data_IF_865132518430
#
_entry.id   IF_865132518430
#
_cell.length_a   1.000
_cell.length_b   1.000
_cell.length_c   1.000
_cell.angle_alpha   90.00
_cell.angle_beta   90.00
_cell.angle_gamma   90.00
#
_symmetry.space_group_name_H-M   'P 1'
#
loop_
_entity.id
_entity.type
_entity.pdbx_description
1 polymer ?
#
# COMPACT_ATOMS: atom_id res chain seq x y z
N UNK A 1 -2.56 -3.15 58.04
CA UNK A 1 -3.49 -3.76 56.93
C UNK A 1 -4.26 -2.73 55.99
N UNK A 2 -4.31 -1.22 56.59
CA UNK A 2 -5.53 -0.39 55.37
C UNK A 2 -3.88 -0.30 54.01
N UNK A 3 -2.80 0.28 54.67
CA UNK A 3 -1.95 0.75 53.64
C UNK A 3 -1.72 -0.73 52.52
N UNK A 4 -2.06 -1.45 52.74
CA UNK A 4 -1.69 -2.67 51.96
C UNK A 4 -2.84 -2.87 51.12
N UNK A 5 -3.80 -2.60 51.30
CA UNK A 5 -5.83 -2.17 50.39
C UNK A 5 -5.43 -0.89 49.10
N UNK A 6 -4.88 -0.16 49.78
CA UNK A 6 -4.61 0.85 49.57
C UNK A 6 -3.45 1.06 47.79
N UNK A 7 -2.46 0.37 47.79
CA UNK A 7 -1.35 -0.10 47.08
C UNK A 7 -2.22 -0.95 46.12
N UNK A 8 -2.70 -2.28 46.31
CA UNK A 8 -3.23 -2.89 45.49
C UNK A 8 -4.23 -2.22 44.50
N UNK A 9 -5.10 -1.03 45.14
CA UNK A 9 -6.06 -0.53 44.39
C UNK A 9 -5.39 0.17 43.65
N UNK A 10 -4.08 1.10 43.65
CA UNK A 10 -3.46 1.80 43.00
C UNK A 10 -2.79 0.78 42.02
N UNK A 11 -1.97 0.02 42.51
CA UNK A 11 -1.68 -1.22 41.07
C UNK A 11 -2.66 -1.28 40.32
N UNK A 12 -3.59 -1.91 40.60
CA UNK A 12 -4.53 -2.31 39.92
C UNK A 12 -5.90 -1.60 38.93
N UNK A 13 -5.47 0.18 39.37
CA UNK A 13 -6.10 1.31 38.78
C UNK A 13 -5.21 1.34 37.56
N UNK A 14 -3.55 1.15 37.69
CA UNK A 14 -2.71 1.63 36.68
C UNK A 14 -2.51 0.21 35.88
N UNK A 15 -2.61 -1.25 36.30
CA UNK A 15 -2.88 -2.04 35.44
C UNK A 15 -4.03 -1.94 34.26
N UNK A 16 -5.31 -1.82 34.83
CA UNK A 16 -6.24 -1.48 33.84
C UNK A 16 -6.47 0.02 32.50
N UNK A 17 -5.66 0.52 33.19
CA UNK A 17 -5.55 2.23 32.51
C UNK A 17 -4.19 1.24 31.20
N UNK A 18 -3.27 0.97 31.78
CA UNK A 18 -1.94 0.69 30.56
C UNK A 18 -2.81 -0.54 29.69
N UNK A 19 -3.74 -1.76 30.38
CA UNK A 19 -3.90 -2.79 29.50
C UNK A 19 -5.72 -2.26 28.44
N UNK A 20 -6.19 -0.82 28.65
CA UNK A 20 -6.92 -0.02 27.58
C UNK A 20 -6.37 0.53 26.50
N UNK A 21 -5.52 1.36 26.92
CA UNK A 21 -4.53 2.31 26.52
C UNK A 21 -3.65 1.54 25.18
N UNK A 22 -3.22 0.16 25.32
CA UNK A 22 -2.25 -0.26 24.87
C UNK A 22 -3.12 -1.11 23.43
N UNK A 23 -4.50 -1.10 23.42
CA UNK A 23 -4.82 -1.95 22.36
C UNK A 23 -5.66 -0.90 21.03
N UNK A 24 -5.88 0.21 21.73
CA UNK A 24 -6.63 0.80 20.61
C UNK A 24 -6.01 2.11 20.37
N UNK A 25 -5.64 1.67 18.72
CA UNK A 25 -4.93 2.77 17.83
C UNK A 25 -3.73 3.06 17.07
N UNK A 26 -2.86 1.33 16.71
CA UNK A 26 -2.01 1.34 16.09
C UNK A 26 -2.37 1.99 14.87
N UNK A 27 -1.65 3.09 14.50
CA UNK A 27 -2.21 3.59 12.75
C UNK A 27 -0.93 2.96 12.20
N UNK A 28 -0.89 3.23 11.12
CA UNK A 28 0.10 2.25 10.14
C UNK A 28 0.50 3.25 9.33
N UNK A 29 1.64 3.95 8.98
CA UNK A 29 2.47 4.51 8.15
C UNK A 29 3.15 3.53 7.03
N UNK A 30 2.67 4.93 5.62
CA UNK A 30 2.70 4.68 4.55
C UNK A 30 4.07 4.75 3.81
N UNK A 31 4.69 3.45 3.18
CA UNK A 31 5.74 3.21 2.80
C UNK A 31 6.05 4.13 1.07
N UNK A 32 6.57 5.10 2.13
CA UNK A 32 7.07 5.87 0.63
C UNK A 32 8.83 5.50 0.45
N UNK A 33 8.83 4.66 -1.04
CA UNK A 33 9.96 4.08 -1.64
C UNK A 33 9.88 4.84 -2.91
N UNK A 34 11.41 5.19 -3.71
CA UNK A 34 12.06 5.29 -4.51
C UNK A 34 12.50 3.83 -5.49
N UNK A 35 11.72 3.52 -6.64
CA UNK A 35 12.79 1.60 -7.35
C UNK A 35 12.93 2.44 -8.58
N UNK A 36 13.97 1.74 -8.88
CA UNK A 36 14.84 1.78 -9.94
C UNK A 36 14.56 0.71 -10.92
N UNK A 37 14.37 0.89 -12.52
CA UNK A 37 13.91 -0.23 -13.25
C UNK A 37 15.40 -0.84 -13.30
N UNK A 38 15.09 -2.41 -13.92
CA UNK A 38 16.52 -3.00 -13.72
C UNK A 38 17.34 -2.56 -14.40
N UNK A 39 17.48 -2.06 -15.59
CA UNK A 39 18.45 -1.60 -16.61
C UNK A 39 19.01 -0.01 -15.74
N UNK A 40 18.27 0.13 -14.54
CA UNK A 40 18.82 1.66 -13.87
C UNK A 40 18.57 3.00 -14.47
N UNK A 41 17.44 2.51 -16.13
CA UNK A 41 17.31 3.85 -16.85
C UNK A 41 16.33 4.65 -16.01
N UNK A 42 15.45 4.30 -15.29
CA UNK A 42 14.20 4.91 -14.83
C UNK A 42 13.86 4.49 -13.54
N UNK A 43 13.51 5.78 -12.82
CA UNK A 43 12.76 5.67 -11.49
C UNK A 43 11.48 5.41 -11.04
N UNK A 44 10.82 5.00 -10.49
CA UNK A 44 9.72 5.04 -10.09
C UNK A 44 9.30 4.85 -8.93
N UNK A 45 8.35 6.27 -8.68
CA UNK A 45 7.60 6.49 -7.07
C UNK A 45 6.74 7.38 -6.76
N UNK A 46 5.99 7.66 -5.58
CA UNK A 46 4.69 7.68 -5.15
C UNK A 46 5.10 9.12 -5.08
N UNK A 47 3.66 9.79 -5.08
CA UNK A 47 3.41 11.83 -5.57
C UNK A 47 2.43 12.38 -5.28
N UNK A 48 2.13 13.06 -4.80
CA UNK A 48 1.08 14.11 -4.70
C UNK A 48 -0.15 13.22 -4.91
N UNK A 49 -0.40 13.03 -3.06
CA UNK A 49 -1.79 12.59 -3.30
C UNK A 49 -2.08 11.16 -4.26
N UNK A 50 -1.19 10.39 -3.57
CA UNK A 50 -1.17 8.66 -4.34
C UNK A 50 -0.80 8.12 -6.01
N UNK A 51 -0.69 9.65 -6.22
CA UNK A 51 0.16 9.37 -7.87
C UNK A 51 1.29 8.20 -7.79
N UNK A 52 1.22 8.02 -8.96
CA UNK A 52 2.24 6.95 -9.55
C UNK A 52 3.30 8.21 -10.68
N UNK A 53 4.55 8.02 -10.45
CA UNK A 53 5.36 8.96 -11.49
C UNK A 53 6.07 7.63 -11.56
N UNK A 54 6.86 7.99 -12.94
CA UNK A 54 8.42 7.50 -13.64
C UNK A 54 9.43 8.84 -14.16
N UNK A 55 10.34 8.72 -13.38
CA UNK A 55 11.53 9.46 -13.91
C UNK A 55 12.59 8.85 -15.12
N UNK A 56 12.96 9.46 -15.67
CA UNK A 56 14.48 8.97 -16.32
C UNK A 56 15.26 8.90 -15.26
N UNK A 57 16.32 8.11 -15.55
CA UNK A 57 17.35 8.32 -14.44
C UNK A 57 18.33 9.74 -14.76
N UNK A 58 18.33 10.06 -15.84
CA UNK A 58 18.86 11.40 -16.02
C UNK A 58 17.98 13.08 -15.77
N UNK A 59 16.98 12.48 -15.20
CA UNK A 59 16.04 13.63 -14.88
C UNK A 59 15.11 14.21 -15.43
N UNK A 60 15.37 14.13 -17.18
CA UNK A 60 14.66 15.10 -18.09
C UNK A 60 14.10 14.39 -19.02
N UNK A 61 13.01 13.32 -18.01
CA UNK A 61 11.63 13.29 -18.33
C UNK A 61 10.95 13.19 -17.08
N UNK A 62 9.83 13.30 -17.04
CA UNK A 62 8.66 12.86 -15.42
C UNK A 62 7.40 12.52 -16.39
N UNK A 63 6.50 11.66 -16.04
CA UNK A 63 5.53 11.47 -16.60
C UNK A 63 4.49 10.36 -15.51
N UNK A 64 3.64 11.08 -15.05
CA UNK A 64 2.58 10.74 -14.51
C UNK A 64 1.42 9.80 -15.44
N UNK A 65 2.03 8.05 -13.81
CA UNK A 65 1.45 6.76 -14.64
C UNK A 65 -0.05 7.16 -14.19
N UNK A 66 0.06 7.10 -12.97
CA UNK A 66 -1.48 7.33 -12.06
C UNK A 66 -1.59 8.16 -11.23
N UNK A 67 -2.97 8.67 -11.38
CA UNK A 67 -3.24 10.01 -10.80
C UNK A 67 -4.39 10.00 -9.51
N UNK A 68 -4.67 8.62 -9.12
CA UNK A 68 -5.56 8.14 -7.87
C UNK A 68 -6.62 8.66 -8.32
N UNK A 69 -7.75 7.55 -8.75
CA UNK A 69 -9.30 7.33 -8.49
C UNK A 69 -9.79 8.15 -7.38
N UNK A 70 -10.99 8.70 -7.68
CA UNK A 70 -11.78 9.50 -6.78
C UNK A 70 -11.99 8.45 -5.42
N UNK A 71 -12.25 7.41 -5.44
CA UNK A 71 -12.21 6.19 -4.34
C UNK A 71 -10.84 5.72 -3.83
N UNK A 72 -9.67 6.40 -4.63
CA UNK A 72 -8.40 5.54 -4.39
C UNK A 72 -8.01 6.34 -2.82
N UNK A 73 -7.93 5.64 -1.75
CA UNK A 73 -7.35 6.01 -0.39
C UNK A 73 -5.75 5.75 -0.19
N UNK A 74 -5.00 5.30 -1.25
CA UNK A 74 -3.87 4.56 -1.08
C UNK A 74 -3.38 3.86 -2.21
N UNK A 75 -2.20 4.51 -2.22
CA UNK A 75 -1.53 3.69 -3.34
C UNK A 75 0.03 3.00 -3.01
N UNK A 76 0.47 1.84 -3.61
CA UNK A 76 1.98 1.44 -3.02
C UNK A 76 2.94 2.31 -3.87
N UNK A 77 4.07 1.78 -3.47
CA UNK A 77 5.39 2.32 -4.13
C UNK A 77 5.51 1.75 -5.54
N UNK A 78 5.68 1.44 -6.46
CA UNK A 78 5.89 0.89 -7.64
C UNK A 78 6.86 0.15 -7.53
N UNK A 79 6.76 -1.36 -8.22
CA UNK A 79 7.53 -2.48 -8.38
C UNK A 79 7.99 -2.72 -10.20
N UNK A 80 9.12 -2.69 -10.43
CA UNK A 80 9.80 -2.93 -11.46
C UNK A 80 9.42 -4.19 -12.14
N UNK A 81 9.21 -4.69 -13.40
CA UNK A 81 9.34 -6.35 -13.76
C UNK A 81 11.05 -6.32 -13.87
N UNK A 82 11.21 -7.46 -13.29
CA UNK A 82 12.54 -7.99 -13.43
C UNK A 82 13.49 -8.38 -14.60
N UNK A 83 12.77 -8.33 -15.99
CA UNK A 83 13.11 -8.62 -16.85
C UNK A 83 12.48 -7.55 -18.37
N UNK A 84 11.82 -6.57 -17.76
CA UNK A 84 11.54 -5.34 -18.87
C UNK A 84 10.96 -4.40 -17.29
N UNK A 85 10.55 -3.12 -18.69
CA UNK A 85 10.04 -1.91 -18.05
C UNK A 85 8.61 -2.01 -18.03
N UNK A 86 7.95 -3.45 -17.54
CA UNK A 86 6.53 -3.38 -17.15
C UNK A 86 6.46 -2.79 -15.58
N UNK A 87 5.64 -2.47 -15.34
CA UNK A 87 5.72 -2.17 -13.68
C UNK A 87 4.15 -2.10 -13.01
N UNK A 88 4.18 -3.00 -11.98
CA UNK A 88 3.25 -3.31 -10.81
C UNK A 88 3.31 -2.18 -9.92
N UNK A 89 1.81 -1.86 -9.21
CA UNK A 89 1.68 -1.67 -8.26
C UNK A 89 0.36 -1.45 -7.73
N UNK A 90 -0.18 -1.03 -6.28
CA UNK A 90 -1.31 -1.64 -5.73
C UNK A 90 -2.07 -0.37 -5.65
N UNK A 91 -3.31 0.00 -5.99
CA UNK A 91 -4.10 0.92 -5.30
C UNK A 91 -4.93 0.26 -4.20
N UNK A 92 -5.13 1.27 -3.20
CA UNK A 92 -6.55 0.18 -2.23
C UNK A 92 -7.47 1.56 -2.30
N UNK A 93 -8.92 0.52 -2.32
CA UNK A 93 -10.37 1.61 -2.48
C UNK A 93 -10.46 1.00 -0.43
N UNK A 94 -11.74 1.54 0.16
CA UNK A 94 -12.58 1.55 0.76
C UNK A 94 -13.57 0.00 0.65
N UNK A 95 -13.56 -0.83 1.17
CA UNK A 95 -14.35 -1.77 1.20
C UNK A 95 -15.99 -1.49 1.48
N UNK A 96 -16.31 -0.10 2.37
CA UNK A 96 -17.35 0.39 3.27
C UNK A 96 -17.63 1.56 2.47
N UNK A 97 -17.99 2.47 1.18
CA UNK A 97 -17.39 3.52 0.52
C UNK A 97 -18.84 4.71 1.33
N UNK A 98 -19.88 4.29 2.11
CA UNK A 98 -20.95 4.75 2.57
C UNK A 98 -19.97 5.11 3.85
N UNK A 99 -19.12 4.43 4.57
CA UNK A 99 -18.98 4.91 6.16
C UNK A 99 -18.01 5.98 6.30
N UNK A 100 -18.33 7.24 6.48
CA UNK A 100 -17.77 8.33 6.67
C UNK A 100 -16.37 8.07 6.97
N UNK A 101 -15.55 6.86 7.55
CA UNK A 101 -14.53 6.52 7.35
C UNK A 101 -13.46 6.80 6.28
N UNK A 102 -13.52 7.71 5.75
CA UNK A 102 -12.67 8.06 4.69
C UNK A 102 -11.04 7.53 5.60
N UNK A 103 -11.05 6.65 5.01
CA UNK A 103 -8.69 6.48 5.18
C UNK A 103 -8.25 7.54 5.42
N UNK A 104 -8.28 8.05 6.86
CA UNK A 104 -8.11 9.63 7.01
C UNK A 104 -6.70 9.38 7.43
N UNK A 105 -6.18 9.87 6.05
CA UNK A 105 -4.82 10.10 6.63
C UNK A 105 -4.37 11.16 6.68
N UNK A 106 -3.73 10.33 8.35
CA UNK A 106 -3.77 11.94 9.63
C UNK A 106 -3.36 13.15 9.27
N UNK A 107 -2.63 13.55 8.30
CA UNK A 107 -2.26 14.35 7.78
C UNK A 107 -1.88 14.97 6.41
N UNK A 108 -1.94 15.76 5.58
CA UNK A 108 -1.22 15.79 4.23
C UNK A 108 -0.04 15.52 3.77
N UNK A 109 0.07 14.93 2.31
CA UNK A 109 1.06 14.77 1.63
C UNK A 109 2.52 14.97 1.96
N UNK A 110 2.56 16.32 2.17
CA UNK A 110 3.64 17.20 2.31
C UNK A 110 3.95 17.31 3.54
N UNK A 111 3.27 16.64 4.86
CA UNK A 111 2.94 16.99 6.56
C UNK A 111 4.06 16.18 6.74
N UNK A 112 4.29 15.52 5.75
CA UNK A 112 4.81 14.14 6.73
C UNK A 112 5.67 13.20 5.51
N UNK A 113 6.99 14.00 5.44
CA UNK A 113 7.71 13.13 4.71
C UNK A 113 8.27 11.77 4.71
N UNK A 114 8.27 11.50 6.24
CA UNK A 114 8.44 9.57 6.21
C UNK A 114 7.32 8.80 5.75
N UNK A 115 5.75 9.27 5.06
CA UNK A 115 4.88 8.78 5.09
C UNK A 115 3.45 8.83 6.07
N UNK A 116 2.64 9.54 5.04
CA UNK A 116 1.29 9.52 5.96
C UNK A 116 1.07 8.06 6.62
N UNK A 117 0.81 8.54 8.23
CA UNK A 117 -0.43 7.43 9.22
C UNK A 117 -1.77 7.30 9.11
N UNK A 118 -2.24 6.07 8.64
CA UNK A 118 -3.29 5.79 8.08
C UNK A 118 -4.26 4.94 9.74
N UNK A 119 -5.71 5.55 9.73
CA UNK A 119 -6.06 4.27 10.29
C UNK A 119 -6.29 2.91 10.21
N UNK A 120 -6.92 1.98 10.76
CA UNK A 120 -7.08 0.30 10.12
C UNK A 120 -8.30 0.85 9.48
N UNK A 121 -8.54 -0.11 8.11
CA UNK A 121 -9.86 0.01 7.71
C UNK A 121 -9.99 -1.33 6.61
N UNK A 122 -11.06 -1.89 6.47
CA UNK A 122 -10.59 -2.72 5.34
C UNK A 122 -11.10 -2.16 4.14
N UNK A 123 -9.89 -2.49 3.51
CA UNK A 123 -9.60 -1.99 1.83
C UNK A 123 -9.85 -3.46 0.90
N UNK A 124 -10.37 -3.17 -0.09
CA UNK A 124 -10.06 -3.93 -1.56
C UNK A 124 -8.93 -3.00 -2.28
N UNK A 125 -7.50 -3.96 -2.63
CA UNK A 125 -6.39 -3.81 -3.49
C UNK A 125 -6.88 -4.42 -4.65
N UNK A 126 -6.28 -3.29 -5.10
CA UNK A 126 -6.51 -2.98 -6.75
C UNK A 126 -5.01 -3.55 -7.41
N UNK A 127 -4.64 -4.78 -7.67
CA UNK A 127 -3.15 -4.59 -8.44
C UNK A 127 -3.31 -3.85 -9.94
N UNK A 128 -2.67 -2.75 -9.99
CA UNK A 128 -2.42 -2.78 -11.50
C UNK A 128 -1.28 -3.23 -12.29
N UNK A 129 -0.93 -2.98 -13.58
CA UNK A 129 0.04 -2.94 -14.50
C UNK A 129 0.08 -1.82 -15.66
N UNK A 130 0.79 -1.41 -15.49
CA UNK A 130 1.61 -0.41 -16.54
C UNK A 130 2.61 -1.22 -17.52
N UNK A 131 2.20 -1.54 -18.60
CA UNK A 131 3.26 -2.22 -19.36
C UNK A 131 4.40 -1.32 -19.88
N UNK A 132 5.61 -1.91 -21.07
CA UNK A 132 6.60 -1.66 -20.85
C UNK A 132 6.14 -0.03 -21.90
N UNK A 133 6.76 0.95 -22.12
CA UNK A 133 6.17 1.93 -23.10
C UNK A 133 6.69 1.36 -24.62
N UNK A 134 6.75 1.76 -25.25
CA UNK A 134 6.47 1.66 -26.82
C UNK A 134 6.84 2.72 -27.45
N UNK A 135 8.00 3.29 -27.62
CA UNK A 135 8.42 4.72 -28.09
C UNK A 135 8.32 5.35 -27.64
N UNK A 136 7.40 6.30 -27.89
CA UNK A 136 6.86 7.36 -26.88
C UNK A 136 5.84 7.49 -26.32
N UNK A 137 5.19 6.34 -26.64
CA UNK A 137 3.73 6.05 -25.98
C UNK A 137 4.05 4.78 -24.76
N UNK A 138 3.22 5.38 -23.92
CA UNK A 138 3.18 5.11 -22.47
C UNK A 138 1.73 4.70 -22.28
N UNK A 139 0.89 3.64 -22.19
CA UNK A 139 -0.01 3.04 -22.03
C UNK A 139 -0.27 3.31 -20.69
N UNK A 140 -2.00 3.74 -20.53
CA UNK A 140 -2.13 3.61 -19.04
C UNK A 140 -2.37 2.35 -18.42
N UNK A 141 -2.45 2.43 -16.81
CA UNK A 141 -2.15 1.01 -16.37
C UNK A 141 -3.84 0.55 -16.40
N UNK A 142 -3.65 -0.94 -16.54
CA UNK A 142 -4.73 -1.77 -16.64
C UNK A 142 -4.71 -2.76 -14.85
N UNK A 143 -5.86 -2.91 -14.64
CA UNK A 143 -6.47 -3.44 -13.46
C UNK A 143 -6.09 -5.11 -13.96
N UNK A 144 -5.02 -5.88 -13.22
CA UNK A 144 -5.31 -7.30 -13.33
C UNK A 144 -6.11 -8.15 -12.05
N UNK A 145 -6.11 -7.70 -11.24
CA UNK A 145 -6.92 -8.49 -10.39
C UNK A 145 -7.43 -7.40 -9.33
N UNK A 146 -8.41 -8.05 -8.31
CA UNK A 146 -8.80 -7.32 -7.12
C UNK A 146 -8.41 -8.51 -6.20
N UNK A 147 -8.01 -8.40 -4.99
CA UNK A 147 -8.22 -8.79 -3.76
C UNK A 147 -8.24 -7.84 -2.20
N UNK A 148 -9.30 -8.57 -1.59
CA UNK A 148 -9.15 -8.52 0.06
C UNK A 148 -8.23 -9.05 0.91
N UNK A 149 -7.91 -8.54 2.00
CA UNK A 149 -6.63 -8.46 2.68
C UNK A 149 -7.29 -8.57 4.09
N UNK A 150 -7.72 -9.74 4.67
CA UNK A 150 -7.77 -9.89 6.45
C UNK A 150 -7.47 -9.03 7.79
N UNK A 151 -6.81 -7.92 7.02
CA UNK A 151 -6.23 -7.26 8.36
C UNK A 151 -6.27 -5.25 8.05
N UNK A 152 -6.69 -5.02 8.65
CA UNK A 152 -7.30 -3.60 8.64
C UNK A 152 -6.16 -2.90 8.80
N UNK A 153 -5.84 -2.32 7.54
CA UNK A 153 -4.91 -1.23 7.31
C UNK A 153 -3.57 -1.36 5.95
N UNK A 154 -3.25 -0.06 5.79
CA UNK A 154 -2.30 0.28 4.68
C UNK A 154 -1.42 -0.73 4.49
N UNK A 155 -0.88 -1.39 5.54
CA UNK A 155 0.44 -2.13 5.70
C UNK A 155 0.14 -3.16 4.73
N UNK A 156 0.43 -3.31 3.53
CA UNK A 156 0.79 -4.63 2.58
C UNK A 156 0.61 -4.52 1.07
N UNK A 157 0.87 -3.32 0.47
CA UNK A 157 0.25 -2.95 -1.03
C UNK A 157 1.73 -3.66 -1.69
N UNK A 158 2.85 -3.11 -1.00
CA UNK A 158 3.72 -3.70 -2.00
C UNK A 158 4.45 -4.93 -0.62
N UNK A 159 3.70 -5.83 -0.31
CA UNK A 159 3.94 -6.86 0.63
C UNK A 159 3.07 -7.50 0.35
N UNK A 160 1.91 -7.68 -0.22
CA UNK A 160 0.69 -8.71 -0.98
C UNK A 160 0.97 -8.79 -2.55
N UNK A 161 2.03 -8.15 -3.08
CA UNK A 161 2.21 -8.51 -4.86
C UNK A 161 3.82 -8.31 -4.89
N UNK A 162 4.18 -9.08 -5.93
CA UNK A 162 5.35 -9.56 -6.39
C UNK A 162 5.59 -9.76 -7.54
N UNK A 163 6.94 -9.27 -8.61
CA UNK A 163 6.97 -10.25 -9.50
C UNK A 163 7.81 -11.68 -9.33
N UNK A 164 7.35 -12.43 -10.17
CA UNK A 164 8.12 -13.71 -9.99
C UNK A 164 9.95 -13.11 -10.69
N UNK A 165 10.79 -14.37 -10.30
CA UNK A 165 12.17 -13.58 -10.94
C UNK A 165 12.70 -13.72 -12.57
N UNK A 166 11.15 -14.69 -13.21
CA UNK A 166 10.55 -14.75 -14.39
C UNK A 166 10.16 -13.58 -15.24
N UNK A 167 9.67 -12.49 -14.77
CA UNK A 167 8.60 -11.57 -14.76
C UNK A 167 7.38 -12.14 -15.43
N UNK A 168 6.63 -13.25 -16.05
CA UNK A 168 5.90 -13.98 -16.12
C UNK A 168 5.26 -13.95 -15.99
N UNK A 169 4.75 -13.59 -14.53
CA UNK A 169 3.55 -13.57 -13.58
C UNK A 169 3.90 -12.63 -12.39
N UNK A 170 2.54 -12.44 -11.63
CA UNK A 170 2.80 -11.75 -10.37
C UNK A 170 2.30 -12.94 -9.45
N UNK A 171 3.19 -12.76 -8.25
CA UNK A 171 2.58 -13.56 -7.01
C UNK A 171 1.76 -12.15 -6.21
N UNK A 172 1.00 -13.35 -5.83
CA UNK A 172 0.39 -12.03 -4.55
C UNK A 172 -0.24 -13.13 -3.23
N UNK A 173 -0.45 -12.40 -2.06
CA UNK A 173 -1.42 -13.08 -1.14
C UNK A 173 -2.68 -12.65 -1.43
N UNK A 174 -3.71 -13.76 -1.60
CA UNK A 174 -4.68 -14.01 -1.35
C UNK A 174 -5.45 -14.29 -0.23
N UNK A 175 -6.51 -14.23 0.20
CA UNK A 175 -7.21 -14.28 1.13
C UNK A 175 -7.52 -15.94 0.88
N UNK A 176 -7.51 -17.25 1.67
CA UNK A 176 -8.28 -18.07 1.63
C UNK A 176 -9.37 -18.65 2.12
N UNK A 177 -11.02 -18.00 1.19
CA UNK A 177 -12.00 -18.89 1.25
C UNK A 177 -11.36 -20.29 0.89
N UNK A 178 -11.79 -21.31 1.98
CA UNK A 178 -10.99 -22.64 2.06
C UNK A 178 -11.36 -23.19 0.76
N UNK A 179 -9.91 -23.37 0.35
CA UNK A 179 -8.88 -24.61 -0.81
C UNK A 179 -9.48 -23.77 -2.46
N UNK A 180 -8.45 -23.20 -2.74
CA UNK A 180 -8.20 -23.56 -3.99
C UNK A 180 -6.58 -22.64 -4.37
N UNK A 181 -5.08 -23.08 -5.31
CA UNK A 181 -4.15 -22.34 -5.02
C UNK A 181 -4.76 -21.61 -6.82
N UNK A 182 -5.03 -20.53 -7.18
CA UNK A 182 -4.75 -20.10 -8.00
C UNK A 182 -3.45 -19.18 -8.55
N UNK A 183 -2.89 -19.44 -10.05
CA UNK A 183 -1.79 -19.27 -10.33
C UNK A 183 -2.54 -18.09 -11.50
N UNK A 184 -2.54 -16.89 -11.80
CA UNK A 184 -2.80 -15.96 -12.95
C UNK A 184 -1.51 -16.07 -13.86
N UNK A 185 -1.57 -16.66 -15.28
CA UNK A 185 -0.24 -16.24 -16.29
C UNK A 185 -0.79 -15.17 -16.63
N UNK A 186 0.05 -13.83 -16.91
CA UNK A 186 -0.11 -13.08 -18.04
C UNK A 186 0.25 -13.64 -19.32
N UNK A 187 -0.55 -12.77 -20.57
CA UNK A 187 -0.22 -13.50 -21.87
C UNK A 187 0.83 -12.48 -22.20
#
# INVERSE_FOLDING_TARGET
MQSMLGLLRWIACCTTVLLVAGCAGATVQEDRSINYSTDGGDVGFQHGEDGIFVASGEGDKLEKVYDGGEDTIAVSSPLWSPVDKRLIFTSARSANPDDNHVATAIAAWDADPEGRRFLPEEVIYTCMLRAAPSGDETPPPVALFEATCDHPGYVAANVAVRWHPAGDRVLFVAERMALDIASLSLI
#
